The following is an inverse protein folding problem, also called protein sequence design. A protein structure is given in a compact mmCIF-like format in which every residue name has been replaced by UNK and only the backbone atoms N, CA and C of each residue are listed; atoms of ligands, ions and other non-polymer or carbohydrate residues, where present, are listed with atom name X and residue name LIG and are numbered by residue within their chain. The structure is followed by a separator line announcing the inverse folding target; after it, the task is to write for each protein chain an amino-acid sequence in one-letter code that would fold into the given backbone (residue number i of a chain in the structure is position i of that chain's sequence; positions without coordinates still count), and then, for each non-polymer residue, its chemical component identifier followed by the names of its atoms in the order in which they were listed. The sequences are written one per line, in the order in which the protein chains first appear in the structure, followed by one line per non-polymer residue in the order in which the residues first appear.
data_IF_855718949282
#
_entry.id   IF_855718949282
#
_cell.length_a   1.000
_cell.length_b   1.000
_cell.length_c   1.000
_cell.angle_alpha   90.00
_cell.angle_beta   90.00
_cell.angle_gamma   90.00
#
_symmetry.space_group_name_H-M   'P 1'
#
loop_
_entity.id
_entity.type
_entity.pdbx_description
1 polymer ?
#
# COMPACT_ATOMS: atom_id res chain seq x y z
N UNK A 1 -6.84 -9.67 -10.57
CA UNK A 1 -7.21 -8.19 -11.81
C UNK A 1 -6.03 -8.09 -12.44
N UNK A 2 -4.45 -9.36 -12.51
CA UNK A 2 -3.22 -9.18 -13.07
C UNK A 2 -3.49 -9.88 -14.44
N UNK A 3 -4.28 -10.38 -14.32
CA UNK A 3 -5.08 -11.56 -15.51
C UNK A 3 -4.96 -10.79 -16.93
N UNK A 4 -5.86 -9.37 -16.87
CA UNK A 4 -6.26 -9.08 -18.06
C UNK A 4 -4.78 -8.73 -19.18
N UNK A 5 -3.44 -8.31 -18.39
CA UNK A 5 -1.99 -8.05 -18.65
C UNK A 5 -1.17 -8.74 -19.57
N UNK A 6 -1.38 -10.25 -19.35
CA UNK A 6 -0.93 -11.56 -19.80
C UNK A 6 -1.70 -11.87 -20.61
N UNK A 7 -3.17 -11.68 -21.16
CA UNK A 7 -3.61 -12.48 -22.38
C UNK A 7 -3.34 -11.46 -23.49
N UNK A 8 -2.76 -10.65 -24.27
CA UNK A 8 -2.23 -9.68 -25.50
C UNK A 8 -1.29 -11.27 -25.94
N UNK A 9 -1.54 -11.85 -26.94
CA UNK A 9 -0.45 -12.73 -27.01
C UNK A 9 0.85 -12.30 -27.79
N UNK A 10 0.86 -10.41 -28.21
CA UNK A 10 1.86 -10.20 -29.29
C UNK A 10 2.61 -9.05 -28.82
N UNK A 11 2.06 -8.36 -28.16
CA UNK A 11 3.44 -7.47 -27.30
C UNK A 11 3.10 -7.13 -25.81
N UNK A 12 4.07 -7.09 -25.27
CA UNK A 12 4.64 -6.56 -23.29
C UNK A 12 3.38 -5.49 -23.60
N UNK A 13 2.93 -5.58 -21.99
CA UNK A 13 2.34 -4.68 -21.37
C UNK A 13 2.78 -3.16 -21.64
N UNK A 14 2.69 -2.17 -22.06
CA UNK A 14 3.17 -1.04 -22.03
C UNK A 14 3.25 -0.29 -20.52
N UNK A 15 3.75 0.71 -20.38
CA UNK A 15 3.55 1.50 -18.80
C UNK A 15 2.00 2.07 -18.78
N UNK A 16 1.81 2.20 -20.11
CA UNK A 16 -0.13 2.65 -19.71
C UNK A 16 -1.09 1.63 -19.52
N UNK A 17 -0.93 0.30 -20.07
CA UNK A 17 -1.79 -0.44 -19.76
C UNK A 17 -1.80 -0.92 -18.41
N UNK A 18 -0.35 -1.30 -17.89
CA UNK A 18 -0.11 -1.04 -16.39
C UNK A 18 -1.04 -0.37 -15.56
N UNK A 19 -0.63 1.08 -15.92
CA UNK A 19 -1.40 2.28 -14.91
C UNK A 19 -2.94 1.80 -14.88
N UNK A 20 -3.10 2.16 -16.09
CA UNK A 20 -4.97 1.95 -16.85
C UNK A 20 -4.78 0.30 -15.79
N UNK A 21 -4.75 -0.96 -15.54
CA UNK A 21 -4.98 -1.73 -15.05
C UNK A 21 -4.92 -1.77 -13.56
N UNK A 22 -4.06 -0.79 -12.82
CA UNK A 22 -3.98 -1.02 -11.56
C UNK A 22 -3.79 0.68 -10.89
N UNK A 23 -4.47 1.51 -11.56
CA UNK A 23 -5.05 2.77 -10.73
C UNK A 23 -5.27 2.68 -9.74
N UNK A 24 -6.45 2.10 -9.16
CA UNK A 24 -7.00 2.23 -7.60
C UNK A 24 -6.10 1.20 -6.70
N UNK A 25 -4.64 0.24 -7.32
CA UNK A 25 -3.69 0.41 -6.60
C UNK A 25 -2.65 1.42 -6.41
N UNK A 26 -2.51 1.92 -7.19
CA UNK A 26 -1.41 3.38 -7.36
C UNK A 26 -1.63 4.88 -6.67
N UNK A 27 -3.19 4.73 -6.85
CA UNK A 27 -4.15 5.42 -5.96
C UNK A 27 -3.64 5.57 -3.93
N UNK A 28 -4.09 4.24 -3.64
CA UNK A 28 -4.15 3.41 -2.65
C UNK A 28 -2.39 3.42 -1.96
N UNK A 29 -1.43 3.26 -2.81
CA UNK A 29 -0.08 3.21 -2.67
C UNK A 29 0.36 5.01 -2.53
N UNK A 30 -0.18 5.89 -3.13
CA UNK A 30 0.43 7.15 -3.06
C UNK A 30 -0.10 7.83 -2.41
N UNK A 31 -1.77 7.40 -1.98
CA UNK A 31 -2.10 7.98 -0.43
C UNK A 31 -1.56 7.72 0.79
N UNK A 32 -1.19 5.92 1.24
CA UNK A 32 -0.11 6.02 1.88
C UNK A 32 1.50 6.77 1.91
N UNK A 33 1.37 6.84 0.92
CA UNK A 33 3.31 7.56 0.57
C UNK A 33 3.57 9.01 1.27
N UNK A 34 2.02 9.54 0.47
CA UNK A 34 1.52 11.26 1.00
C UNK A 34 1.18 11.12 2.51
N UNK A 35 0.61 9.91 3.13
CA UNK A 35 0.02 10.27 4.46
C UNK A 35 1.59 10.40 5.45
N UNK A 36 2.50 9.32 4.90
CA UNK A 36 3.67 9.28 5.69
C UNK A 36 4.52 10.31 5.63
N UNK A 37 4.66 10.89 4.33
CA UNK A 37 5.42 11.89 4.19
C UNK A 37 4.70 13.32 5.04
N UNK A 38 3.20 13.43 5.36
CA UNK A 38 2.73 14.68 5.87
C UNK A 38 2.70 14.26 7.64
N UNK A 39 2.70 12.63 8.15
CA UNK A 39 3.08 12.83 9.31
C UNK A 39 4.64 12.88 10.04
N UNK A 40 5.69 12.23 9.11
CA UNK A 40 7.35 12.52 9.02
C UNK A 40 7.30 14.80 9.21
N UNK A 41 6.38 15.21 8.43
CA UNK A 41 6.03 16.81 8.54
C UNK A 41 5.67 17.36 9.77
N UNK A 42 4.84 16.81 10.30
CA UNK A 42 3.88 16.97 11.38
C UNK A 42 4.77 16.85 12.75
N UNK A 43 5.34 15.81 12.60
CA UNK A 43 6.02 15.79 14.10
C UNK A 43 7.38 16.73 13.94
N UNK A 44 7.91 17.26 12.47
CA UNK A 44 8.87 18.41 12.85
C UNK A 44 8.40 19.71 12.79
N UNK A 45 7.04 19.70 13.05
CA UNK A 45 6.38 20.79 12.94
C UNK A 45 5.06 20.72 13.87
N UNK A 46 5.21 20.29 15.23
CA UNK A 46 4.30 20.06 16.16
C UNK A 46 3.37 21.07 16.15
N UNK A 47 3.57 22.52 15.86
CA UNK A 47 2.33 23.64 15.78
C UNK A 47 1.22 23.36 15.60
N UNK A 48 1.41 22.30 13.85
CA UNK A 48 0.39 22.57 12.48
C UNK A 48 -0.50 21.49 13.06
N UNK A 49 -0.34 20.56 14.02
CA UNK A 49 -1.21 19.42 14.26
C UNK A 49 -1.35 19.15 16.11
N UNK A 50 -1.75 19.77 16.84
CA UNK A 50 -1.91 19.31 18.19
C UNK A 50 -2.15 17.93 18.61
N UNK A 51 -2.90 16.62 18.26
CA UNK A 51 -3.59 15.71 19.08
C UNK A 51 -2.89 14.71 19.12
N UNK A 52 -1.18 15.00 18.98
CA UNK A 52 0.19 13.55 18.71
C UNK A 52 0.74 13.95 20.22
N UNK A 53 0.00 14.75 21.19
CA UNK A 53 0.81 14.53 22.63
C UNK A 53 0.52 13.32 23.37
N UNK A 54 -0.39 12.37 23.10
CA UNK A 54 -0.13 10.86 23.15
C UNK A 54 0.76 10.02 23.30
N UNK A 55 1.00 9.93 21.89
CA UNK A 55 2.00 8.65 21.72
C UNK A 55 3.44 9.00 21.03
N UNK A 56 4.11 8.24 21.82
CA UNK A 56 6.07 8.31 21.44
C UNK A 56 6.15 8.96 20.18
N UNK A 57 6.71 9.61 19.88
CA UNK A 57 7.47 10.42 18.84
C UNK A 57 8.23 9.46 17.72
N UNK A 58 8.49 8.61 18.52
CA UNK A 58 9.58 7.38 17.58
C UNK A 58 8.59 6.39 16.87
N UNK A 59 7.41 6.15 17.58
CA UNK A 59 5.86 5.71 17.08
C UNK A 59 5.35 6.18 16.13
N UNK A 60 5.06 7.82 15.74
CA UNK A 60 4.57 8.00 14.48
C UNK A 60 5.80 8.21 13.52
N UNK A 61 7.19 8.09 13.93
CA UNK A 61 8.39 7.99 13.05
C UNK A 61 8.19 6.46 12.14
N UNK A 62 8.31 5.61 12.93
CA UNK A 62 7.90 4.47 12.14
C UNK A 62 6.41 3.97 11.47
N UNK A 63 5.63 4.63 12.26
CA UNK A 63 4.33 4.35 11.13
C UNK A 63 4.64 5.24 9.69
N UNK A 64 5.20 6.44 10.02
CA UNK A 64 5.11 7.73 8.34
C UNK A 64 6.00 6.96 7.86
N UNK A 65 7.41 6.06 8.24
CA UNK A 65 7.98 5.48 7.06
C UNK A 65 7.76 4.19 7.01
N UNK A 66 7.11 3.26 7.71
CA UNK A 66 6.46 2.23 6.90
C UNK A 66 4.89 2.84 5.71
N UNK A 67 4.80 3.48 5.91
CA UNK A 67 3.59 4.26 5.16
C UNK A 67 4.18 4.47 3.90
N UNK A 68 5.40 5.54 4.17
CA UNK A 68 6.33 5.90 2.74
C UNK A 68 7.13 4.52 1.92
N UNK A 69 7.61 3.81 2.56
CA UNK A 69 8.11 2.89 2.53
C UNK A 69 7.21 1.92 1.76
N UNK A 70 6.32 1.24 2.20
CA UNK A 70 5.54 0.34 1.74
C UNK A 70 4.64 1.01 0.36
N UNK A 71 4.22 2.42 0.39
CA UNK A 71 3.92 3.00 -0.51
C UNK A 71 4.62 3.05 -2.34
N UNK A 72 5.77 3.64 -1.66
CA UNK A 72 6.99 3.54 -2.65
C UNK A 72 7.07 2.35 -3.36
N UNK A 73 7.64 1.21 -2.25
CA UNK A 73 7.34 -0.33 -2.83
C UNK A 73 6.65 -0.61 -4.13
N UNK A 74 5.27 -0.59 -3.23
CA UNK A 74 3.92 -0.80 -3.65
C UNK A 74 4.43 -0.29 -5.36
N UNK A 75 4.14 0.84 -5.85
CA UNK A 75 4.22 1.74 -6.90
C UNK A 75 5.60 1.12 -7.65
N UNK A 76 7.01 1.01 -7.35
CA UNK A 76 7.76 0.41 -7.85
C UNK A 76 7.36 -0.87 -8.56
N UNK A 77 6.68 -1.70 -7.41
CA UNK A 77 6.52 -3.23 -8.00
C UNK A 77 5.27 -3.13 -9.61
N UNK A 78 4.42 -2.25 -9.72
CA UNK A 78 3.21 -2.21 -10.48
C UNK A 78 4.18 -1.69 -11.68
N UNK A 79 4.70 -0.16 -11.32
CA UNK A 79 5.72 0.18 -12.31
C UNK A 79 6.86 -0.81 -13.59
N UNK A 80 7.90 -1.16 -12.56
CA UNK A 80 8.32 -1.87 -12.89
C UNK A 80 8.20 -2.67 -13.61
N UNK A 81 9.36 -3.30 -14.98
CA UNK A 81 9.32 -4.61 -15.66
C UNK A 81 10.04 -5.91 -14.99
N UNK A 82 9.75 -6.85 -14.33
CA UNK A 82 10.69 -7.82 -13.64
C UNK A 82 11.04 -9.22 -14.10
N UNK A 83 11.81 -9.29 -14.68
CA UNK A 83 12.60 -10.79 -15.00
C UNK A 83 11.90 -12.30 -15.06
N UNK A 84 11.75 -12.22 -13.56
CA UNK A 84 11.01 -13.37 -12.63
C UNK A 84 9.59 -12.68 -11.68
N UNK A 85 8.66 -13.82 -11.81
CA UNK A 85 7.24 -13.95 -11.46
C UNK A 85 7.61 -13.47 -10.00
N UNK A 86 8.42 -14.13 -9.13
CA UNK A 86 9.14 -14.43 -7.69
C UNK A 86 9.78 -12.81 -7.32
N UNK A 87 10.08 -12.13 -7.95
CA UNK A 87 11.05 -11.18 -7.95
C UNK A 87 9.14 -9.58 -7.89
N UNK A 88 8.76 -10.11 -8.80
CA UNK A 88 7.56 -9.40 -8.80
C UNK A 88 6.60 -9.22 -7.44
N UNK A 89 6.17 -10.78 -7.10
CA UNK A 89 5.50 -10.79 -5.98
C UNK A 89 6.18 -10.79 -4.66
N UNK A 90 7.44 -11.08 -4.81
CA UNK A 90 8.48 -10.50 -3.30
C UNK A 90 8.31 -8.93 -2.93
N UNK A 91 8.50 -8.34 -4.01
CA UNK A 91 8.31 -6.70 -4.11
C UNK A 91 6.89 -6.29 -3.44
N UNK A 92 5.66 -6.74 -3.92
CA UNK A 92 4.48 -6.30 -4.32
C UNK A 92 4.19 -7.15 -2.88
N UNK A 93 4.39 -7.97 -2.15
CA UNK A 93 4.05 -8.12 -0.71
C UNK A 93 4.33 -7.68 0.23
N UNK A 94 6.13 -7.25 0.10
CA UNK A 94 6.97 -6.21 0.99
C UNK A 94 6.07 -4.73 1.18
N UNK A 95 5.20 -4.30 0.00
CA UNK A 95 5.03 -2.84 0.28
C UNK A 95 3.55 -3.14 0.47
N UNK A 96 2.87 -4.01 -0.18
CA UNK A 96 1.81 -4.42 0.87
C UNK A 96 1.60 -4.67 2.11
N UNK A 97 2.96 -5.28 2.90
CA UNK A 97 2.76 -5.77 4.07
C UNK A 97 3.15 -4.40 4.90
N UNK A 98 4.39 -3.54 4.45
CA UNK A 98 4.78 -2.65 4.99
C UNK A 98 3.20 -1.34 4.99
N UNK A 99 2.47 -1.29 3.96
CA UNK A 99 1.49 -0.32 3.69
C UNK A 99 0.21 -1.02 5.08
N UNK A 100 -0.28 -2.06 4.82
CA UNK A 100 -1.27 -2.80 6.01
C UNK A 100 -0.84 -2.46 7.25
N UNK A 101 0.59 -2.64 7.75
CA UNK A 101 0.98 -2.48 8.84
C UNK A 101 1.09 -0.54 9.33
N UNK A 102 1.57 -0.12 8.27
CA UNK A 102 1.59 1.61 8.66
C UNK A 102 0.17 1.82 8.61
N UNK A 103 -0.85 1.53 7.78
CA UNK A 103 -2.42 2.22 7.88
C UNK A 103 -2.97 1.53 9.11
N UNK A 104 -2.64 0.44 9.52
CA UNK A 104 -3.38 -0.42 11.27
C UNK A 104 -3.08 0.37 12.34
N UNK A 105 -1.84 0.64 11.97
CA UNK A 105 -1.06 1.57 13.40
C UNK A 105 -1.47 2.74 13.25
N UNK A 106 -1.73 3.41 11.94
CA UNK A 106 -2.43 4.50 12.18
C UNK A 106 -3.64 4.77 12.52
N UNK A 107 -4.73 3.46 12.14
CA UNK A 107 -6.02 3.31 12.52
C UNK A 107 -6.19 3.11 13.92
N UNK A 108 -4.90 2.52 14.80
CA UNK A 108 -5.47 2.21 16.25
C UNK A 108 -4.98 3.50 17.08
N UNK A 109 -4.39 3.99 16.11
CA UNK A 109 -3.41 5.51 16.78
C UNK A 109 -4.58 6.47 16.50
N UNK A 110 -5.65 6.43 15.34
CA UNK A 110 -6.66 7.58 14.98
C UNK A 110 -7.90 7.10 16.52
N UNK A 111 -8.11 5.73 16.95
CA UNK A 111 -9.12 5.55 17.32
C UNK A 111 -8.46 5.57 18.68
N UNK A 112 -7.52 5.74 19.55
CA UNK A 112 -6.93 6.10 20.87
C UNK A 112 -6.94 7.18 20.95
N UNK A 113 -6.31 8.57 20.01
CA UNK A 113 -6.69 9.69 20.21
C UNK A 113 -7.38 10.64 19.94
N UNK A 114 -8.22 10.40 19.06
CA UNK A 114 -9.28 10.67 18.58
C UNK A 114 -10.75 10.05 18.54
N UNK A 115 -11.43 8.89 19.50
CA UNK A 115 -12.30 8.27 19.23
C UNK A 115 -13.92 8.53 18.66
N UNK A 116 -13.83 10.08 19.04
CA UNK A 116 -14.73 10.75 18.43
C UNK A 116 -15.05 11.23 16.96
N UNK A 117 -14.01 11.16 16.62
CA UNK A 117 -13.89 11.75 15.25
C UNK A 117 -13.69 10.16 13.97
N UNK A 118 -14.78 9.78 14.18
CA UNK A 118 -15.26 8.55 13.31
C UNK A 118 -15.15 8.38 12.00
N UNK A 119 -15.07 9.44 11.22
CA UNK A 119 -14.67 9.71 9.58
C UNK A 119 -13.45 9.08 9.64
N UNK A 120 -12.07 10.10 10.46
CA UNK A 120 -10.44 9.66 10.35
C UNK A 120 -10.29 8.16 10.47
N UNK A 121 -11.30 7.49 11.47
CA UNK A 121 -10.56 6.46 11.45
C UNK A 121 -11.27 5.22 10.65
N UNK A 122 -12.29 5.94 9.99
CA UNK A 122 -12.99 4.66 8.95
C UNK A 122 -12.22 4.63 8.10
N UNK A 123 -11.67 5.80 7.64
CA UNK A 123 -10.96 5.81 6.05
C UNK A 123 -9.52 4.98 6.13
N UNK A 124 -8.88 5.29 7.48
CA UNK A 124 -7.87 4.21 7.60
C UNK A 124 -7.73 3.30 8.01
N UNK A 125 -9.24 2.67 8.78
CA UNK A 125 -9.48 1.14 8.11
C UNK A 125 -9.61 0.61 7.19
N UNK A 126 -11.11 1.18 6.50
CA UNK A 126 -10.64 0.61 4.53
C UNK A 126 -9.33 0.53 3.90
N UNK A 127 -8.75 1.87 4.19
CA UNK A 127 -7.20 1.75 3.65
C UNK A 127 -6.50 0.11 3.90
N UNK A 128 -6.45 0.10 5.07
CA UNK A 128 -5.79 -1.12 5.98
C UNK A 128 -6.04 -2.56 5.26
N UNK A 129 -8.19 -2.19 5.44
CA UNK A 129 -8.45 -3.58 4.92
C UNK A 129 -7.99 -3.78 3.38
N UNK A 130 -8.17 -2.42 2.75
CA UNK A 130 -8.08 -2.88 1.50
C UNK A 130 -6.40 -3.28 0.68
N UNK A 131 -5.61 -2.62 1.78
CA UNK A 131 -4.16 -3.51 1.56
C UNK A 131 -3.67 -4.62 1.91
N UNK A 132 -4.05 -5.14 2.87
CA UNK A 132 -4.85 -6.41 3.75
C UNK A 132 -5.28 -7.78 2.62
N UNK A 133 -6.62 -7.02 2.00
CA UNK A 133 -6.96 -7.89 0.74
C UNK A 133 -6.47 -8.21 -0.31
N UNK A 134 -5.89 -7.08 -0.89
CA UNK A 134 -4.77 -7.33 -1.97
C UNK A 134 -3.70 -7.86 -1.62
N UNK A 135 -2.91 -7.97 -0.29
CA UNK A 135 -2.10 -8.79 0.05
C UNK A 135 -2.19 -10.47 0.01
N UNK A 136 -3.79 -10.64 0.61
CA UNK A 136 -4.10 -12.03 0.81
C UNK A 136 -4.39 -12.04 -0.75
N UNK A 137 -4.64 -11.56 -1.80
CA UNK A 137 -4.83 -11.65 -3.26
C UNK A 137 -3.71 -12.18 -3.80
N UNK A 138 -2.47 -11.60 -3.79
CA UNK A 138 -1.06 -11.80 -4.69
C UNK A 138 -1.26 -13.56 -3.97
N UNK A 139 -1.01 -13.90 -2.67
CA UNK A 139 -1.13 -15.79 -2.69
C UNK A 139 -1.80 -16.18 -3.74
N UNK A 140 -3.16 -16.04 -3.46
CA UNK A 140 -4.10 -16.49 -4.65
C UNK A 140 -3.66 -16.55 -5.62
N UNK A 141 -3.31 -14.90 -6.55
CA UNK A 141 -3.11 -15.22 -8.02
C UNK A 141 -1.75 -16.01 -8.12
N UNK A 142 -0.69 -16.10 -7.23
CA UNK A 142 0.40 -16.54 -7.77
C UNK A 142 -0.46 -18.15 -7.86
N UNK A 143 -0.44 -18.68 -6.36
CA UNK A 143 -0.68 -20.09 -6.71
C UNK A 143 -1.53 -20.73 -8.00
N UNK A 144 -2.46 -19.52 -8.64
CA UNK A 144 -3.35 -19.97 -9.81
C UNK A 144 -2.55 -19.59 -11.10
N UNK A 145 -1.63 -19.30 -11.03
CA UNK A 145 -0.49 -19.03 -12.10
C UNK A 145 0.22 -20.04 -11.95
N UNK A 146 0.90 -20.54 -10.93
CA UNK A 146 1.63 -21.82 -10.91
C UNK A 146 1.12 -23.14 -11.17
N UNK A 147 -0.35 -23.14 -10.98
CA UNK A 147 -1.43 -24.02 -11.58
C UNK A 147 -1.57 -24.18 -12.97
N UNK A 148 -1.03 -23.50 -13.49
CA UNK A 148 -1.35 -22.99 -15.08
C UNK A 148 -3.18 -23.29 -15.01
N UNK A 149 -3.42 -22.74 -14.29
CA UNK A 149 -5.17 -22.40 -14.43
C UNK A 149 -4.93 -21.17 -15.11
N UNK A 150 -4.40 -20.11 -14.78
CA UNK A 150 -4.52 -19.01 -15.72
C UNK A 150 -2.56 -18.74 -16.47
N UNK A 151 -2.62 -18.82 -17.64
CA UNK A 151 -1.82 -18.80 -18.61
C UNK A 151 -1.06 -17.24 -18.47
N UNK A 152 0.21 -17.31 -17.80
CA UNK A 152 0.84 -16.39 -17.30
C UNK A 152 1.20 -15.64 -18.83
#
# INVERSE_FOLDING_TARGET
MPDRLYHTRHHPPTLGDRISAHWAELVLSAMGAIRGLLGLYTEWAPYLTRPVDRLPPLYWTIVSVSLIAGGVIWIISIIKRFKTLNRFYLLLRTGLALSTLGWLSFFTSAVIVRPTQVFTWSYTLMAAVAACGLYILTFINERTIRRGEIKA
#
